data_IF_139513170612
#
_entry.id   IF_139513170612
#
_cell.length_a   1.000
_cell.length_b   1.000
_cell.length_c   1.000
_cell.angle_alpha   90.00
_cell.angle_beta   90.00
_cell.angle_gamma   90.00
#
_symmetry.space_group_name_H-M   'P 1'
#
loop_
_entity.id
_entity.type
_entity.pdbx_description
1 polymer ?
#
# COMPACT_ATOMS: atom_id res chain seq x y z
N UNK A 1 44.39 35.30 17.33
CA UNK A 1 44.20 34.10 16.53
C UNK A 1 43.62 32.72 17.31
N UNK A 2 42.59 32.76 17.20
CA UNK A 2 41.48 31.31 16.79
C UNK A 2 41.47 30.09 17.16
N UNK A 3 41.06 29.98 18.10
CA UNK A 3 41.21 28.36 18.49
C UNK A 3 39.58 27.85 18.23
N UNK A 4 39.01 27.43 17.47
CA UNK A 4 37.64 26.66 17.43
C UNK A 4 38.00 25.60 15.93
N UNK A 5 37.24 24.18 16.31
CA UNK A 5 36.73 23.23 17.09
C UNK A 5 36.84 21.75 17.32
N UNK A 6 36.02 20.94 18.07
CA UNK A 6 35.34 19.99 17.46
C UNK A 6 33.77 19.74 18.28
N UNK A 7 32.93 20.46 18.53
CA UNK A 7 32.07 19.56 19.12
C UNK A 7 31.55 18.91 17.87
N UNK A 8 31.62 17.62 18.11
CA UNK A 8 30.63 16.49 16.98
C UNK A 8 30.02 15.92 18.17
N UNK A 9 28.74 16.62 18.64
CA UNK A 9 27.85 15.46 19.44
C UNK A 9 27.16 14.95 18.57
N UNK A 10 26.98 13.61 18.40
CA UNK A 10 26.46 13.04 17.35
C UNK A 10 25.03 12.31 17.88
N UNK A 11 24.12 13.75 17.64
CA UNK A 11 22.66 13.09 17.93
C UNK A 11 22.66 12.03 16.87
N UNK A 12 22.42 10.88 16.70
CA UNK A 12 21.63 9.79 16.16
C UNK A 12 20.06 10.51 16.53
N UNK A 13 19.75 11.13 15.75
CA UNK A 13 17.86 10.92 15.09
C UNK A 13 18.15 9.71 14.54
N UNK A 14 17.34 9.08 15.47
CA UNK A 14 16.20 7.33 15.16
C UNK A 14 15.67 7.97 14.35
N UNK A 15 15.72 7.99 13.37
CA UNK A 15 14.42 8.32 12.16
C UNK A 15 13.73 7.01 12.19
N UNK A 16 12.39 7.21 12.79
CA UNK A 16 11.30 6.27 13.03
C UNK A 16 11.19 5.93 11.71
N UNK A 17 11.82 4.35 11.91
CA UNK A 17 11.35 3.60 10.51
C UNK A 17 9.87 3.31 10.67
N UNK A 18 9.42 3.74 9.60
CA UNK A 18 7.69 3.48 9.04
C UNK A 18 7.94 1.86 8.38
N UNK A 19 7.27 0.90 9.52
CA UNK A 19 6.62 -0.60 8.88
C UNK A 19 5.89 -1.21 8.77
N UNK A 20 5.94 -1.85 7.85
CA UNK A 20 4.64 -2.25 7.21
C UNK A 20 4.32 -3.91 7.28
N UNK A 21 2.71 -3.82 7.50
CA UNK A 21 2.63 -5.15 7.97
C UNK A 21 1.30 -5.84 6.96
N UNK A 22 1.96 -7.03 6.21
CA UNK A 22 0.96 -7.23 5.34
C UNK A 22 0.05 -8.56 5.65
N UNK A 23 -1.48 -8.52 5.28
CA UNK A 23 -1.94 -9.49 5.78
C UNK A 23 -2.38 -10.26 4.57
N UNK A 24 -2.18 -11.49 4.31
CA UNK A 24 -2.81 -13.04 3.20
C UNK A 24 -1.89 -12.46 2.72
N UNK A 25 -1.74 -11.97 1.39
CA UNK A 25 -0.93 -11.76 0.50
C UNK A 25 0.15 -10.24 0.14
N UNK A 26 1.30 -10.73 0.12
CA UNK A 26 2.32 -9.50 -0.06
C UNK A 26 2.31 -9.19 -1.29
N UNK A 27 2.24 -7.72 -1.65
CA UNK A 27 2.43 -7.54 -2.95
C UNK A 27 4.00 -7.29 -3.38
N UNK A 28 4.27 -7.17 -4.44
CA UNK A 28 5.67 -7.07 -5.29
C UNK A 28 5.68 -5.93 -6.40
N UNK A 29 4.63 -6.23 -7.11
CA UNK A 29 4.44 -4.82 -7.74
C UNK A 29 2.64 -4.31 -8.17
N UNK A 30 2.93 -2.81 -7.93
CA UNK A 30 3.56 -1.83 -7.80
C UNK A 30 3.06 -2.31 -5.55
N UNK A 31 4.34 -1.91 -5.60
CA UNK A 31 4.63 -2.00 -4.11
C UNK A 31 4.05 -1.00 -2.86
N UNK A 32 3.11 -0.76 -2.07
CA UNK A 32 2.96 0.68 -1.16
C UNK A 32 3.88 0.59 -0.35
N UNK A 33 3.96 2.09 -0.92
CA UNK A 33 5.36 2.76 -0.30
C UNK A 33 4.85 2.78 1.63
N UNK A 34 6.21 2.36 2.18
CA UNK A 34 6.39 2.93 3.61
C UNK A 34 6.92 4.67 3.63
N UNK A 35 6.22 5.39 3.70
CA UNK A 35 6.30 6.75 3.58
C UNK A 35 6.50 6.90 5.68
N UNK A 36 8.11 7.47 5.95
CA UNK A 36 8.04 7.48 7.30
C UNK A 36 7.03 8.37 7.92
N UNK A 37 6.38 8.00 8.41
CA UNK A 37 5.12 8.93 9.21
C UNK A 37 3.63 8.70 8.52
N UNK A 38 3.94 8.04 7.02
CA UNK A 38 2.31 8.26 6.66
C UNK A 38 2.26 6.96 5.69
N UNK A 39 0.80 6.11 5.84
CA UNK A 39 0.19 5.14 5.14
C UNK A 39 -0.46 5.80 3.48
N UNK A 40 -0.22 7.43 3.66
CA UNK A 40 -1.53 8.15 3.37
C UNK A 40 -0.52 8.52 1.78
N UNK A 41 0.12 7.76 1.04
CA UNK A 41 0.51 8.13 -0.46
C UNK A 41 0.33 7.31 -1.06
N UNK A 42 0.01 7.48 -2.56
CA UNK A 42 -0.48 6.44 -3.66
C UNK A 42 1.11 5.84 -3.85
N UNK A 43 1.37 4.49 -4.54
CA UNK A 43 2.55 4.31 -5.07
C UNK A 43 2.36 4.83 -6.21
N UNK A 44 3.14 5.61 -7.15
CA UNK A 44 3.26 6.50 -8.25
C UNK A 44 3.47 5.28 -9.37
N UNK A 45 2.63 4.45 -10.40
CA UNK A 45 2.98 3.67 -11.55
C UNK A 45 3.30 4.09 -12.33
N UNK A 46 4.08 3.85 -13.45
CA UNK A 46 4.64 4.94 -14.64
C UNK A 46 3.86 4.27 -15.82
N UNK A 47 3.19 3.68 -15.90
CA UNK A 47 2.17 3.01 -17.01
C UNK A 47 0.09 3.43 -16.67
N UNK A 48 -0.10 3.67 -17.42
CA UNK A 48 -1.48 3.30 -17.51
C UNK A 48 -2.09 1.99 -17.28
N UNK A 49 -1.25 0.74 -18.02
CA UNK A 49 -1.62 -0.58 -17.86
C UNK A 49 -0.20 -1.10 -16.57
N UNK A 50 -0.72 -0.85 -15.53
CA UNK A 50 0.56 -1.51 -14.53
C UNK A 50 0.29 -2.70 -14.71
N UNK A 51 1.67 -3.58 -14.29
CA UNK A 51 1.72 -4.70 -14.40
C UNK A 51 1.64 -4.93 -12.74
N UNK A 52 0.33 -5.81 -12.00
CA UNK A 52 0.75 -6.19 -10.74
C UNK A 52 1.32 -7.86 -10.66
N UNK A 53 1.73 -7.84 -9.42
CA UNK A 53 2.85 -8.99 -8.71
C UNK A 53 2.66 -9.06 -7.62
N UNK A 54 2.53 -10.17 -6.98
CA UNK A 54 2.56 -10.98 -5.62
C UNK A 54 3.07 -11.96 -5.10
N UNK A 55 3.18 -12.11 -3.92
CA UNK A 55 4.03 -13.18 -3.17
C UNK A 55 3.30 -14.41 -3.58
N UNK A 56 3.26 -15.45 -4.08
CA UNK A 56 2.01 -16.54 -3.91
C UNK A 56 3.11 -18.16 -4.50
N UNK A 57 1.96 -19.16 -5.47
CA UNK A 57 2.55 -20.21 -6.22
C UNK A 57 2.05 -19.66 -7.14
N UNK A 58 2.98 -19.87 -8.35
CA UNK A 58 2.58 -20.14 -9.59
C UNK A 58 1.49 -21.33 -9.63
N UNK A 59 1.36 -22.29 -9.58
CA UNK A 59 0.44 -22.95 -9.83
C UNK A 59 -0.93 -23.09 -8.93
N UNK A 60 -0.97 -22.09 -8.26
CA UNK A 60 -2.47 -21.21 -7.90
C UNK A 60 -3.07 -20.48 -8.43
N UNK A 61 -4.70 -20.27 -7.87
CA UNK A 61 -5.50 -19.36 -8.65
C UNK A 61 -5.53 -18.45 -7.38
N UNK A 62 -5.41 -17.07 -8.49
CA UNK A 62 -6.01 -16.09 -7.64
C UNK A 62 -7.18 -15.13 -8.07
N UNK A 63 -7.49 -14.05 -7.26
CA UNK A 63 -8.53 -12.76 -7.93
C UNK A 63 -7.63 -11.73 -7.63
N UNK A 64 -7.98 -11.24 -8.72
CA UNK A 64 -7.62 -9.29 -8.89
C UNK A 64 -8.76 -8.74 -8.66
N UNK A 65 -8.88 -7.35 -7.95
CA UNK A 65 -9.77 -6.71 -7.75
C UNK A 65 -9.40 -4.93 -7.97
N UNK A 66 -9.93 -4.22 -8.52
CA UNK A 66 -9.03 -2.49 -8.62
C UNK A 66 -10.43 -1.52 -8.16
N UNK A 67 -10.30 -0.55 -7.30
CA UNK A 67 -11.57 0.05 -7.02
C UNK A 67 -10.93 1.53 -7.42
N UNK A 68 -12.23 2.25 -7.71
CA UNK A 68 -11.69 3.74 -7.74
C UNK A 68 -11.51 4.27 -5.74
N UNK A 69 -10.85 5.37 -5.65
CA UNK A 69 -10.72 5.74 -4.08
C UNK A 69 -11.93 6.72 -4.01
N UNK A 70 -12.35 6.16 -2.88
CA UNK A 70 -13.44 7.38 -1.58
C UNK A 70 -12.27 7.57 -0.24
N UNK A 71 -12.29 9.03 -0.48
CA UNK A 71 -12.00 9.51 1.11
C UNK A 71 -13.18 9.49 1.99
N UNK A 72 -13.14 8.63 3.17
CA UNK A 72 -13.79 8.39 4.17
C UNK A 72 -13.14 8.93 5.48
N UNK A 73 -14.24 9.54 6.19
CA UNK A 73 -13.74 9.95 7.59
C UNK A 73 -12.69 8.91 8.33
N UNK A 74 -11.56 9.49 8.78
CA UNK A 74 -10.98 8.44 9.69
C UNK A 74 -11.33 8.73 10.67
N UNK A 75 -11.63 7.49 12.26
CA UNK A 75 -11.81 7.44 13.42
C UNK A 75 -11.28 7.73 14.34
N UNK A 76 -10.19 8.33 13.73
CA UNK A 76 -8.37 8.87 14.81
C UNK A 76 -8.58 10.17 14.65
N UNK A 77 -7.84 11.28 15.89
CA UNK A 77 -8.42 12.97 15.69
C UNK A 77 -6.68 13.14 15.04
N UNK A 78 -5.74 12.29 14.42
CA UNK A 78 -4.82 12.60 12.76
C UNK A 78 -4.90 12.21 12.26
N UNK A 79 -6.22 12.18 11.43
CA UNK A 79 -7.01 11.23 10.66
C UNK A 79 -8.30 12.20 9.81
N UNK A 80 -8.21 12.79 9.05
CA UNK A 80 -9.34 13.95 8.83
C UNK A 80 -10.03 12.58 7.84
N UNK A 81 -8.95 11.91 7.08
CA UNK A 81 -9.36 11.22 6.09
C UNK A 81 -8.73 9.96 5.15
N UNK A 82 -9.11 9.03 4.85
CA UNK A 82 -8.62 7.66 5.06
C UNK A 82 -8.96 6.76 3.47
N UNK A 83 -8.21 6.81 2.39
CA UNK A 83 -8.47 5.95 1.24
C UNK A 83 -9.36 4.75 1.70
N UNK A 84 -10.52 4.52 0.91
CA UNK A 84 -11.19 3.60 0.85
C UNK A 84 -11.67 2.90 -0.51
N UNK A 85 -12.25 1.32 -0.90
CA UNK A 85 -12.79 1.40 -1.87
C UNK A 85 -14.27 1.59 -1.88
N UNK A 86 -14.03 2.43 -3.65
CA UNK A 86 -14.96 3.11 -3.92
C UNK A 86 -15.86 2.40 -5.28
N UNK A 87 -16.04 2.82 -6.44
CA UNK A 87 -16.67 1.73 -7.77
C UNK A 87 -15.44 0.94 -8.02
N UNK A 88 -15.81 -0.54 -8.41
CA UNK A 88 -15.14 -1.63 -8.92
C UNK A 88 -15.38 -0.78 -10.34
N UNK A 89 -13.62 -0.82 -10.45
CA UNK A 89 -13.07 -0.05 -12.06
C UNK A 89 -12.94 -1.58 -12.59
N UNK A 90 -12.34 -2.77 -12.06
CA UNK A 90 -11.84 -4.08 -12.52
C UNK A 90 -11.93 -5.08 -11.61
N UNK A 91 -12.04 -6.17 -12.35
CA UNK A 91 -12.23 -7.19 -11.29
C UNK A 91 -12.38 -8.80 -12.36
N UNK A 92 -11.14 -9.48 -12.04
CA UNK A 92 -10.72 -11.03 -13.15
C UNK A 92 -10.46 -11.90 -11.72
N UNK A 93 -11.51 -12.85 -12.12
CA UNK A 93 -11.40 -14.23 -11.22
C UNK A 93 -10.14 -15.54 -11.75
N UNK A 94 -9.73 -16.35 -11.07
CA UNK A 94 -9.21 -17.54 -11.75
C UNK A 94 -8.05 -17.47 -12.13
N UNK A 95 -7.35 -16.38 -12.03
CA UNK A 95 -6.00 -15.80 -12.70
C UNK A 95 -5.01 -17.20 -11.91
N UNK A 96 -4.53 -17.66 -13.15
CA UNK A 96 -3.17 -18.65 -12.82
C UNK A 96 -2.01 -18.09 -12.59
N UNK A 97 -1.05 -18.59 -11.56
CA UNK A 97 0.54 -17.41 -11.59
C UNK A 97 0.02 -16.04 -10.51
N UNK A 98 1.06 -15.92 -10.38
CA UNK A 98 1.39 -14.56 -9.71
C UNK A 98 1.87 -13.08 -10.03
N UNK A 99 1.24 -13.14 -11.53
CA UNK A 99 1.02 -11.93 -12.38
C UNK A 99 -0.22 -11.34 -12.97
N UNK A 100 -0.47 -10.50 -13.08
CA UNK A 100 -1.25 -10.18 -14.26
C UNK A 100 -1.39 -8.49 -14.71
N UNK A 101 -1.49 -8.39 -15.93
CA UNK A 101 -1.23 -7.34 -16.86
C UNK A 101 -2.85 -6.83 -17.34
N UNK A 102 -2.97 -5.53 -16.71
CA UNK A 102 -4.36 -4.93 -17.26
C UNK A 102 -4.78 -4.97 -18.84
N UNK A 103 -5.80 -5.08 -19.09
CA UNK A 103 -6.29 -5.49 -20.52
C UNK A 103 -6.54 -4.55 -21.06
N UNK A 104 -7.31 -3.30 -20.13
CA UNK A 104 -7.40 -2.18 -20.56
C UNK A 104 -6.58 -0.56 -19.77
N UNK A 105 -6.42 0.22 -20.45
CA UNK A 105 -5.82 1.28 -19.78
C UNK A 105 -6.46 1.77 -18.53
N UNK A 106 -5.88 2.18 -17.35
CA UNK A 106 -7.36 3.14 -16.23
C UNK A 106 -6.77 4.12 -16.85
N UNK A 107 -7.78 5.29 -16.23
CA UNK A 107 -7.62 6.87 -16.91
C UNK A 107 -6.17 7.78 -16.09
N UNK A 108 -6.05 8.41 -16.39
CA UNK A 108 -4.69 9.44 -15.84
C UNK A 108 -4.96 10.28 -14.84
N UNK A 109 -3.91 10.66 -13.78
CA UNK A 109 -3.95 10.87 -12.97
C UNK A 109 -4.89 10.67 -11.78
N UNK A 110 -5.42 9.55 -11.85
CA UNK A 110 -6.37 8.73 -11.01
C UNK A 110 -5.77 7.70 -9.98
N UNK A 111 -6.19 8.18 -8.56
CA UNK A 111 -5.87 7.17 -7.12
C UNK A 111 -7.04 6.14 -7.70
N UNK A 112 -6.15 4.38 -7.32
CA UNK A 112 -7.01 3.69 -7.73
C UNK A 112 -6.33 2.96 -5.90
N UNK A 113 -7.55 1.91 -5.50
CA UNK A 113 -7.04 0.71 -4.83
C UNK A 113 -6.90 -0.40 -5.22
N UNK A 114 -6.09 -1.17 -5.30
CA UNK A 114 -5.80 -3.05 -5.93
C UNK A 114 -5.38 -4.33 -4.87
N UNK A 115 -6.12 -5.19 -5.01
CA UNK A 115 -6.07 -6.13 -4.10
C UNK A 115 -6.04 -7.33 -4.75
N UNK A 116 -5.72 -8.47 -4.13
CA UNK A 116 -5.40 -9.84 -4.66
C UNK A 116 -6.07 -10.84 -3.34
N UNK A 117 -6.38 -12.08 -3.76
CA UNK A 117 -7.18 -13.32 -2.76
C UNK A 117 -6.78 -14.31 -3.72
N UNK A 118 -5.96 -15.05 -2.34
CA UNK A 118 -6.02 -16.79 -2.84
C UNK A 118 -7.57 -17.01 -3.40
N UNK A 119 -7.22 -18.20 -4.52
CA UNK A 119 -8.29 -18.77 -4.69
C UNK A 119 -8.01 -20.06 -4.74
N UNK A 120 -8.75 -21.64 -4.23
CA UNK A 120 -8.95 -22.56 -4.54
C UNK A 120 -10.63 -23.52 -5.22
N UNK A 121 -10.57 -24.65 -5.20
CA UNK A 121 -11.83 -25.04 -5.60
C UNK A 121 -12.99 -25.00 -4.51
N UNK A 122 -12.67 -25.22 -3.22
CA UNK A 122 -13.45 -24.96 -2.37
C UNK A 122 -13.26 -23.67 -1.22
N UNK A 123 -12.47 -23.07 -1.75
CA UNK A 123 -12.43 -21.99 -0.83
C UNK A 123 -11.99 -20.42 -1.62
N UNK A 124 -12.18 -19.49 -0.79
CA UNK A 124 -11.66 -18.09 -1.44
C UNK A 124 -11.37 -17.28 -0.18
N UNK A 125 -10.53 -16.87 0.04
CA UNK A 125 -9.86 -15.91 1.07
C UNK A 125 -10.49 -14.75 0.63
N UNK A 126 -10.28 -14.12 2.06
CA UNK A 126 -10.02 -12.58 2.31
C UNK A 126 -9.30 -11.61 1.19
N UNK A 127 -9.77 -10.76 0.95
CA UNK A 127 -8.86 -9.66 0.37
C UNK A 127 -8.03 -9.25 1.26
N UNK A 128 -6.20 -9.13 0.09
CA UNK A 128 -5.00 -8.89 0.45
C UNK A 128 -5.47 -7.44 0.96
N UNK A 129 -4.70 -7.08 2.34
CA UNK A 129 -4.18 -5.78 2.81
C UNK A 129 -3.07 -5.44 3.74
N UNK A 130 -2.67 -3.98 3.68
CA UNK A 130 -1.72 -3.96 4.62
C UNK A 130 -1.94 -2.94 5.93
N UNK A 131 -1.46 -2.64 7.03
CA UNK A 131 -1.24 -1.55 8.01
C UNK A 131 -0.42 -0.98 7.88
N UNK A 132 0.52 0.50 8.09
CA UNK A 132 1.31 0.93 8.32
C UNK A 132 1.14 1.25 9.97
N UNK A 133 2.70 1.07 10.38
CA UNK A 133 3.24 1.32 11.79
C UNK A 133 3.93 2.77 11.42
N UNK A 134 3.72 3.65 12.16
CA UNK A 134 4.73 5.02 12.02
C UNK A 134 5.36 4.83 13.28
N UNK A 135 6.70 4.86 13.85
CA UNK A 135 7.66 4.55 14.39
C UNK A 135 7.55 5.52 15.42
N UNK A 136 7.37 5.00 16.93
CA UNK A 136 7.25 6.04 18.34
C UNK A 136 8.74 7.15 18.59
N UNK A 137 8.18 8.41 17.43
CA UNK A 137 8.72 9.85 18.03
C UNK A 137 7.57 10.68 18.24
N UNK A 138 7.58 11.20 19.67
CA UNK A 138 7.28 12.58 20.30
C UNK A 138 5.87 11.80 20.67
N UNK A 139 5.16 11.39 20.41
CA UNK A 139 3.21 11.20 19.69
C UNK A 139 2.44 10.41 20.39
N UNK A 140 3.54 9.52 21.32
CA UNK A 140 2.62 8.54 21.84
C UNK A 140 2.60 7.28 21.59
N UNK A 141 1.65 6.14 22.15
CA UNK A 141 2.03 4.98 21.75
C UNK A 141 1.52 4.63 20.60
N UNK A 142 2.52 3.61 19.79
CA UNK A 142 1.91 3.60 18.21
C UNK A 142 0.82 2.77 17.90
N UNK A 143 -0.36 3.85 17.64
CA UNK A 143 -1.20 2.88 17.01
C UNK A 143 -1.58 2.93 15.59
N UNK A 144 -1.58 1.53 15.46
CA UNK A 144 -2.03 0.58 13.80
C UNK A 144 -3.34 1.38 13.37
N UNK A 145 -2.40 2.02 12.16
CA UNK A 145 -3.58 2.64 11.45
C UNK A 145 -4.18 1.60 10.19
N UNK A 146 -5.63 1.82 9.89
CA UNK A 146 -6.32 0.94 9.38
C UNK A 146 -5.50 0.17 8.13
N UNK A 147 -6.95 -1.02 8.14
CA UNK A 147 -6.14 -2.12 7.33
C UNK A 147 -6.90 -1.81 5.59
N UNK A 148 -5.47 -1.43 4.91
CA UNK A 148 -5.87 -0.66 3.75
C UNK A 148 -5.71 -1.71 2.38
N UNK A 149 -6.49 -1.23 1.60
CA UNK A 149 -5.89 -2.24 0.17
C UNK A 149 -4.55 -1.29 -0.54
N UNK A 150 -4.20 -2.35 -1.65
CA UNK A 150 -2.76 -1.19 -2.16
C UNK A 150 -3.22 -0.31 -2.70
N UNK A 151 -2.79 1.08 -2.27
CA UNK A 151 -2.92 2.48 -3.27
C UNK A 151 -1.76 2.90 -4.13
N UNK A 152 -2.37 3.18 -5.37
CA UNK A 152 -1.90 3.75 -6.55
C UNK A 152 -2.01 5.31 -7.01
N UNK A 153 -1.51 5.13 -7.51
CA UNK A 153 -1.83 6.58 -8.80
C UNK A 153 -1.19 6.22 -9.97
N UNK A 154 -1.71 6.65 -11.09
CA UNK A 154 -1.75 6.99 -12.21
C UNK A 154 -0.79 7.62 -12.92
N UNK A 155 0.08 7.77 -13.99
CA UNK A 155 0.39 9.04 -14.40
C UNK A 155 -0.48 9.70 -15.11
N UNK A 156 0.26 11.19 -15.45
CA UNK A 156 -0.58 12.09 -15.72
C UNK A 156 -0.60 11.64 -17.57
#
# INVERSE_FOLDING_TARGET
MKRVPLFLCLALICVGCASQTYHLIKPIEPKPKAAAGSPYWPTKVSSLQPQFRWEGNADQSYDLIIYEVVMVDGAGPLMDKVPSPGAEVFYEEGIVGTSFVLPNPLRPDTDYLWSVRSRSSTEVSDWATYDTKVGQGIYGPGKSYYKVHFWIKTPD
#
